data_IF_487893077550
#
_entry.id   IF_487893077550
#
_cell.length_a   1.000
_cell.length_b   1.000
_cell.length_c   1.000
_cell.angle_alpha   90.00
_cell.angle_beta   90.00
_cell.angle_gamma   90.00
#
_symmetry.space_group_name_H-M   'P 1'
#
loop_
_entity.id
_entity.type
_entity.pdbx_description
1 polymer ?
#
# COMPACT_ATOMS: atom_id res chain seq x y z
N UNK A 1 46.53 11.62 37.20
CA UNK A 1 45.29 10.76 37.93
C UNK A 1 44.48 11.50 36.70
N UNK A 2 43.35 10.08 36.11
CA UNK A 2 42.74 10.06 35.09
C UNK A 2 41.53 10.88 35.36
N UNK A 3 40.96 12.24 34.90
CA UNK A 3 39.66 12.20 34.68
C UNK A 3 38.65 11.85 33.56
N UNK A 4 37.37 11.15 33.80
CA UNK A 4 36.56 10.49 32.99
C UNK A 4 36.30 11.10 31.79
N UNK A 5 36.23 10.42 30.40
CA UNK A 5 35.00 11.04 29.49
C UNK A 5 33.69 11.55 29.44
N UNK A 6 32.98 12.46 29.08
CA UNK A 6 32.11 13.35 28.97
C UNK A 6 31.01 12.14 28.78
N UNK A 7 30.07 12.65 29.88
CA UNK A 7 28.90 11.52 28.90
C UNK A 7 28.30 11.68 27.91
N UNK A 8 28.61 10.75 26.91
CA UNK A 8 27.86 10.65 26.07
C UNK A 8 26.56 10.07 26.19
N UNK A 9 25.97 11.55 26.41
CA UNK A 9 24.49 11.67 25.98
C UNK A 9 23.84 10.87 24.78
N UNK A 10 23.47 9.98 25.01
CA UNK A 10 23.18 8.78 24.68
C UNK A 10 21.44 9.63 24.01
N UNK A 11 20.96 10.79 23.14
CA UNK A 11 19.98 11.22 22.59
C UNK A 11 19.87 9.84 22.10
N UNK A 12 18.38 8.85 22.30
CA UNK A 12 18.03 8.11 21.58
C UNK A 12 17.98 8.86 20.14
N UNK A 13 18.29 8.53 19.14
CA UNK A 13 17.82 8.77 17.51
C UNK A 13 16.16 8.34 18.02
N UNK A 14 15.22 9.10 17.73
CA UNK A 14 14.30 8.74 17.06
C UNK A 14 14.56 8.15 15.78
N UNK A 15 14.69 7.17 15.99
CA UNK A 15 14.35 5.75 14.53
C UNK A 15 12.07 5.43 14.50
N UNK A 16 11.75 6.48 13.86
CA UNK A 16 10.79 6.03 13.99
C UNK A 16 10.69 4.24 13.71
N UNK A 17 9.85 3.63 14.56
CA UNK A 17 10.26 2.60 15.10
C UNK A 17 9.16 1.62 13.89
N UNK A 18 8.92 2.30 12.57
CA UNK A 18 8.05 1.67 11.16
C UNK A 18 9.35 1.49 10.44
N UNK A 19 10.64 2.10 10.28
CA UNK A 19 11.88 2.05 9.43
C UNK A 19 12.75 0.77 9.59
N UNK A 20 11.92 -0.28 8.21
CA UNK A 20 12.66 -1.36 8.20
C UNK A 20 13.81 -0.92 7.41
N UNK A 21 14.88 -0.94 8.25
CA UNK A 21 16.07 -1.49 7.22
C UNK A 21 16.63 -2.36 7.34
N UNK A 22 16.59 -3.30 5.96
CA UNK A 22 17.09 -4.73 5.81
C UNK A 22 18.67 -4.69 6.10
N UNK A 23 19.10 -3.55 5.71
CA UNK A 23 20.83 -3.61 5.53
C UNK A 23 21.36 -3.97 4.40
N UNK A 24 20.40 -4.40 3.26
CA UNK A 24 20.55 -5.08 2.31
C UNK A 24 20.67 -3.94 1.11
N UNK A 25 20.90 -2.38 1.87
CA UNK A 25 20.53 -0.95 0.64
C UNK A 25 18.97 -0.75 0.41
N UNK A 26 18.82 0.63 -0.29
CA UNK A 26 17.63 1.20 -0.45
C UNK A 26 16.71 0.46 -0.94
N UNK A 27 16.92 -0.36 -1.90
CA UNK A 27 16.20 -0.99 -2.94
C UNK A 27 15.34 -1.94 -2.12
N UNK A 28 15.98 -2.69 -1.33
CA UNK A 28 15.79 -3.89 -0.34
C UNK A 28 14.65 -3.42 0.72
N UNK A 29 14.98 -2.07 0.77
CA UNK A 29 14.35 -1.39 2.11
C UNK A 29 12.93 -0.97 1.75
N UNK A 30 13.09 -0.26 0.48
CA UNK A 30 11.99 -0.11 -0.42
C UNK A 30 11.03 -1.52 -0.38
N UNK A 31 10.95 -2.87 -0.96
CA UNK A 31 10.67 -3.81 -0.89
C UNK A 31 9.84 -4.13 0.30
N UNK A 32 10.94 -4.29 1.59
CA UNK A 32 10.51 -4.39 3.25
C UNK A 32 9.44 -3.46 3.65
N UNK A 33 9.70 -2.17 2.75
CA UNK A 33 8.86 -1.02 3.55
C UNK A 33 7.41 -1.44 3.00
N UNK A 34 6.64 -1.53 2.09
CA UNK A 34 5.42 -1.97 1.12
C UNK A 34 4.93 -3.60 1.88
N UNK A 35 5.59 -4.04 2.30
CA UNK A 35 4.97 -5.72 3.31
C UNK A 35 4.90 -5.40 4.36
N UNK A 36 6.03 -3.96 5.45
CA UNK A 36 5.42 -3.89 6.72
C UNK A 36 4.54 -2.65 6.67
N UNK A 37 4.36 -1.70 5.40
CA UNK A 37 3.24 -1.20 6.02
C UNK A 37 1.63 -1.45 5.88
N UNK A 38 0.98 -1.42 6.67
CA UNK A 38 -0.64 -2.05 5.94
C UNK A 38 -1.04 -0.82 5.03
N UNK A 39 -1.05 0.22 5.36
CA UNK A 39 -1.64 1.44 4.97
C UNK A 39 -1.35 1.59 2.91
N UNK A 40 -0.24 0.92 3.01
CA UNK A 40 0.35 0.59 1.22
C UNK A 40 -0.40 -0.93 0.78
N UNK A 41 0.06 -1.77 2.29
CA UNK A 41 -0.29 -3.01 1.56
C UNK A 41 -1.61 -3.49 1.04
N UNK A 42 -2.88 -3.17 1.91
CA UNK A 42 -3.97 -3.39 1.78
C UNK A 42 -4.96 -2.57 1.17
N UNK A 43 -4.81 -1.47 0.46
CA UNK A 43 -5.43 -1.22 -0.93
C UNK A 43 -4.80 -2.04 -1.75
N UNK A 44 -3.63 -2.21 -1.92
CA UNK A 44 -2.78 -2.91 -3.03
C UNK A 44 -3.40 -4.62 -3.40
N UNK A 45 -3.60 -5.13 -2.28
CA UNK A 45 -4.01 -6.49 -2.56
C UNK A 45 -5.66 -6.08 -2.51
N UNK A 46 -6.21 -5.21 -2.28
CA UNK A 46 -7.52 -5.02 -2.50
C UNK A 46 -8.16 -4.40 -3.76
N UNK A 47 -7.03 -3.51 -4.46
CA UNK A 47 -7.20 -3.39 -6.18
C UNK A 47 -6.85 -4.46 -6.75
N UNK A 48 -5.73 -5.58 -6.21
CA UNK A 48 -5.37 -6.95 -6.98
C UNK A 48 -6.81 -7.81 -6.94
N UNK A 49 -7.23 -7.92 -5.99
CA UNK A 49 -8.44 -8.56 -5.57
C UNK A 49 -9.24 -8.53 -7.02
N UNK A 50 -10.01 -7.03 -6.47
CA UNK A 50 -11.42 -6.42 -7.28
C UNK A 50 -10.98 -6.80 -8.80
N UNK A 51 -9.13 -6.36 -9.02
CA UNK A 51 -8.76 -7.04 -10.26
C UNK A 51 -9.19 -8.41 -10.87
N UNK A 52 -8.88 -9.28 -10.40
CA UNK A 52 -8.81 -10.28 -10.26
C UNK A 52 -10.51 -11.18 -10.67
N UNK A 53 -11.56 -10.66 -9.65
CA UNK A 53 -12.91 -10.38 -10.00
C UNK A 53 -13.59 -10.06 -10.97
N UNK A 54 -12.85 -9.32 -11.47
CA UNK A 54 -13.04 -8.19 -13.32
C UNK A 54 -12.61 -8.85 -14.43
N UNK A 55 -11.67 -10.04 -13.92
CA UNK A 55 -11.44 -11.41 -15.04
C UNK A 55 -10.39 -10.59 -15.57
N UNK A 56 -9.30 -11.28 -16.87
CA UNK A 56 -8.31 -10.99 -17.36
C UNK A 56 -7.89 -10.21 -18.11
N UNK A 57 -8.93 -9.59 -18.56
CA UNK A 57 -8.37 -8.59 -19.14
C UNK A 57 -8.17 -6.84 -18.50
N UNK A 58 -8.84 -6.69 -17.27
CA UNK A 58 -9.44 -6.06 -16.34
C UNK A 58 -7.79 -5.94 -15.37
N UNK A 59 -7.48 -7.07 -14.88
CA UNK A 59 -6.30 -8.03 -14.08
C UNK A 59 -5.41 -7.19 -14.32
N UNK A 60 -5.00 -7.36 -16.27
CA UNK A 60 -3.66 -7.09 -17.21
C UNK A 60 -3.35 -5.54 -17.60
N UNK A 61 -4.68 -5.29 -17.00
CA UNK A 61 -4.62 -3.57 -17.38
C UNK A 61 -4.05 -3.21 -15.61
N UNK A 62 -4.71 -3.63 -14.65
CA UNK A 62 -4.41 -3.02 -13.27
C UNK A 62 -2.81 -3.55 -13.13
N UNK A 63 -2.52 -4.76 -13.89
CA UNK A 63 -0.75 -4.59 -13.50
C UNK A 63 -0.07 -3.92 -13.91
N UNK A 64 -0.50 -2.93 -14.86
CA UNK A 64 0.69 -1.94 -15.64
C UNK A 64 -0.38 -0.60 -14.62
N UNK A 65 -1.07 -0.48 -14.56
CA UNK A 65 -1.58 0.97 -14.62
C UNK A 65 -1.06 1.45 -12.99
N UNK A 66 -1.59 0.35 -12.16
CA UNK A 66 -1.43 0.97 -10.78
C UNK A 66 -0.32 1.40 -9.80
N UNK A 67 1.22 0.31 -10.78
CA UNK A 67 2.51 0.49 -10.57
C UNK A 67 3.00 2.20 -11.59
N UNK A 68 2.62 2.09 -12.27
CA UNK A 68 2.73 3.45 -13.16
C UNK A 68 2.04 4.72 -12.47
N UNK A 69 1.11 4.32 -12.12
CA UNK A 69 0.04 5.35 -10.92
C UNK A 69 0.73 5.63 -10.16
N UNK A 70 1.57 4.73 -9.09
CA UNK A 70 1.74 5.03 -7.90
C UNK A 70 3.45 5.68 -8.16
N UNK A 71 4.33 5.32 -9.15
CA UNK A 71 5.21 5.73 -9.36
C UNK A 71 5.15 7.28 -9.66
N UNK A 72 4.15 7.62 -10.13
CA UNK A 72 4.18 9.09 -10.03
C UNK A 72 3.45 9.67 -9.32
N UNK A 73 2.48 9.23 -8.07
CA UNK A 73 2.18 9.80 -6.86
C UNK A 73 3.84 9.54 -6.34
N UNK A 74 4.57 8.79 -6.12
CA UNK A 74 5.74 8.52 -5.40
C UNK A 74 6.66 9.85 -5.70
N UNK A 75 6.73 10.23 -6.75
CA UNK A 75 7.78 11.60 -7.33
C UNK A 75 6.91 12.51 -6.76
N UNK A 76 5.47 12.65 -7.16
CA UNK A 76 4.71 13.71 -6.41
C UNK A 76 4.99 14.03 -5.03
N UNK A 77 5.07 13.09 -4.19
CA UNK A 77 5.05 12.66 -2.57
C UNK A 77 6.67 13.42 -2.01
N UNK A 78 7.72 12.90 -2.65
CA UNK A 78 8.76 12.90 -3.04
C UNK A 78 9.47 14.63 -2.93
N UNK A 79 8.63 15.22 -4.02
CA UNK A 79 9.31 16.81 -4.35
C UNK A 79 8.11 17.31 -3.08
N UNK A 80 6.91 17.36 -2.69
CA UNK A 80 6.52 17.94 -2.27
C UNK A 80 6.38 17.87 -0.82
N UNK A 81 6.44 16.54 -0.73
CA UNK A 81 6.49 16.62 1.13
C UNK A 81 4.94 16.68 1.94
N UNK A 82 3.63 16.46 0.40
CA UNK A 82 2.62 16.67 1.32
C UNK A 82 1.99 15.36 2.15
N UNK A 83 1.67 15.62 3.29
CA UNK A 83 1.50 14.27 4.25
C UNK A 83 -0.13 14.28 3.94
N UNK A 84 -0.77 13.28 3.56
CA UNK A 84 -2.27 13.19 3.45
C UNK A 84 -2.69 12.72 4.64
N UNK A 85 -4.28 13.03 5.13
CA UNK A 85 -4.72 12.56 6.40
C UNK A 85 -4.26 11.37 6.47
N UNK A 86 -4.46 10.82 7.81
CA UNK A 86 -5.05 9.32 7.67
C UNK A 86 -6.32 8.51 7.58
N UNK A 87 -6.95 10.02 7.43
CA UNK A 87 -9.00 9.49 7.11
C UNK A 87 -8.64 9.33 5.62
N UNK A 88 -7.80 9.52 4.76
CA UNK A 88 -7.46 9.22 3.26
C UNK A 88 -7.80 7.48 3.16
N UNK A 89 -6.83 7.22 3.96
CA UNK A 89 -6.26 5.42 3.93
C UNK A 89 -7.40 4.82 4.49
N UNK A 90 -7.95 5.33 5.67
CA UNK A 90 -9.04 4.40 6.16
C UNK A 90 -10.40 4.66 4.88
N UNK A 91 -10.28 5.58 4.03
CA UNK A 91 -11.45 5.45 3.59
C UNK A 91 -10.90 4.67 2.33
N UNK A 92 -10.18 4.66 1.83
CA UNK A 92 -9.98 3.61 0.23
C UNK A 92 -10.06 2.27 1.07
N UNK A 93 -9.45 1.55 2.46
CA UNK A 93 -10.03 0.46 2.71
C UNK A 93 -11.39 -0.09 2.97
N UNK A 94 -12.02 1.18 3.37
CA UNK A 94 -14.00 0.74 3.57
C UNK A 94 -14.10 0.94 1.56
N UNK A 95 -13.95 1.64 1.03
CA UNK A 95 -14.60 1.74 -0.32
C UNK A 95 -14.45 0.25 -0.84
N UNK A 96 -12.72 0.22 -1.12
CA UNK A 96 -11.59 -1.07 -1.75
C UNK A 96 -12.36 -2.97 -1.23
N UNK A 97 -12.44 -2.45 0.12
CA UNK A 97 -13.06 -3.64 0.87
C UNK A 97 -14.38 -3.99 0.52
N UNK A 98 -15.24 -2.71 0.77
CA UNK A 98 -16.75 -2.73 0.19
C UNK A 98 -17.04 -3.15 -1.23
N UNK A 99 -15.96 -2.63 -2.09
CA UNK A 99 -15.97 -2.87 -3.29
C UNK A 99 -15.85 -4.53 -3.61
N UNK A 100 -14.50 -4.93 -3.35
CA UNK A 100 -14.51 -6.78 -2.92
C UNK A 100 -15.57 -7.47 -2.47
N UNK A 101 -15.92 -6.67 -1.08
CA UNK A 101 -17.30 -7.81 -0.55
C UNK A 101 -18.24 -7.80 -1.81
N UNK A 102 -18.67 -6.51 -1.98
CA UNK A 102 -20.11 -6.81 -2.52
C UNK A 102 -19.66 -7.82 -3.96
N UNK A 103 -18.84 -7.56 -4.34
CA UNK A 103 -18.64 -8.41 -5.80
C UNK A 103 -19.12 -8.19 -6.84
N UNK A 104 -20.04 -6.81 -6.73
CA UNK A 104 -21.21 -6.56 -7.92
C UNK A 104 -20.75 -6.44 -9.60
N UNK A 105 -21.52 -6.82 -10.07
CA UNK A 105 -20.89 -6.01 -12.09
C UNK A 105 -20.20 -4.69 -12.14
N UNK A 106 -19.72 -4.45 -11.96
CA UNK A 106 -18.84 -2.79 -12.12
C UNK A 106 -18.38 -2.48 -13.73
N UNK A 107 -18.57 -1.33 -14.32
CA UNK A 107 -17.44 -1.33 -15.70
C UNK A 107 -16.13 -1.03 -15.57
N UNK A 108 -15.38 -1.43 -16.23
CA UNK A 108 -13.98 -1.84 -15.89
C UNK A 108 -13.29 -0.42 -16.29
N UNK A 109 -13.99 0.53 -16.79
CA UNK A 109 -13.74 2.34 -16.81
C UNK A 109 -13.44 2.41 -15.27
N UNK A 110 -14.36 2.65 -14.74
CA UNK A 110 -14.41 2.90 -13.05
C UNK A 110 -13.22 2.45 -12.11
N UNK A 111 -13.40 0.77 -12.39
CA UNK A 111 -12.07 -0.09 -11.82
C UNK A 111 -10.81 0.34 -12.32
N UNK A 112 -10.76 0.88 -13.39
CA UNK A 112 -9.73 1.35 -13.52
C UNK A 112 -9.18 3.20 -13.48
N UNK A 113 -10.21 3.42 -13.05
CA UNK A 113 -10.20 5.08 -13.00
C UNK A 113 -9.56 5.03 -11.43
N UNK A 114 -10.38 3.51 -10.28
CA UNK A 114 -10.02 3.93 -9.06
C UNK A 114 -8.63 3.16 -8.90
N UNK A 115 -8.14 2.98 -9.59
CA UNK A 115 -6.55 2.11 -9.45
C UNK A 115 -5.59 3.53 -9.84
N UNK A 116 -6.07 3.90 -10.70
CA UNK A 116 -5.06 5.07 -11.12
C UNK A 116 -5.20 6.13 -9.94
N UNK A 117 -6.46 6.45 -9.05
CA UNK A 117 -6.41 7.83 -8.58
C UNK A 117 -5.96 6.99 -7.46
N UNK A 118 -5.98 5.58 -6.86
CA UNK A 118 -5.56 5.02 -5.57
C UNK A 118 -4.08 4.89 -5.50
N UNK A 119 -3.60 4.54 -6.82
CA UNK A 119 -2.24 4.27 -6.65
C UNK A 119 -1.70 6.22 -6.58
N UNK A 120 -2.21 6.78 -7.49
CA UNK A 120 -1.19 7.95 -7.25
C UNK A 120 -1.43 8.45 -5.59
N UNK A 121 -2.80 7.95 -5.26
CA UNK A 121 -2.76 9.00 -3.36
C UNK A 121 -2.00 8.15 -2.74
N UNK A 122 -1.83 6.55 -2.59
CA UNK A 122 -0.85 5.86 -2.15
C UNK A 122 0.39 6.16 -2.16
N UNK A 123 0.82 6.59 -3.50
CA UNK A 123 2.00 6.72 -4.46
C UNK A 123 2.62 7.98 -3.40
N UNK A 124 1.75 8.59 -3.84
CA UNK A 124 2.06 9.88 -3.27
C UNK A 124 2.72 9.94 -1.37
N UNK A 125 2.01 9.43 -0.62
CA UNK A 125 2.29 8.47 0.88
C UNK A 125 3.54 8.12 0.96
N UNK A 126 3.41 6.93 0.25
CA UNK A 126 4.36 6.46 -0.04
C UNK A 126 5.93 7.07 -0.26
N UNK A 127 5.64 8.07 -1.13
CA UNK A 127 6.83 8.89 -1.80
C UNK A 127 7.45 9.92 -0.39
N UNK A 128 6.22 10.34 -0.08
CA UNK A 128 6.86 11.29 1.33
C UNK A 128 7.63 10.17 2.32
N UNK A 129 6.94 9.23 2.44
CA UNK A 129 7.64 8.17 3.53
C UNK A 129 9.16 7.96 2.99
N UNK A 130 9.33 7.68 2.04
CA UNK A 130 10.91 7.42 0.97
C UNK A 130 11.71 8.36 1.23
N UNK A 131 11.16 9.73 0.90
CA UNK A 131 11.97 10.83 0.97
C UNK A 131 12.65 11.23 2.87
N UNK A 132 11.48 10.95 3.69
CA UNK A 132 11.51 10.59 5.13
C UNK A 132 13.25 9.91 5.63
N UNK A 133 12.52 8.28 5.32
CA UNK A 133 13.24 7.56 4.96
C UNK A 133 14.58 7.29 5.08
N UNK A 134 15.30 8.48 3.48
CA UNK A 134 16.33 8.78 3.09
C UNK A 134 16.53 7.63 1.80
N UNK A 135 15.49 7.03 1.64
CA UNK A 135 15.97 6.20 0.47
C UNK A 135 15.54 6.17 -0.72
N UNK A 136 14.67 7.22 -0.98
CA UNK A 136 14.86 7.67 -2.25
C UNK A 136 14.41 7.19 -3.13
N UNK A 137 14.21 7.77 -4.75
CA UNK A 137 14.43 6.93 -5.91
C UNK A 137 14.60 5.70 -5.85
N UNK A 138 15.63 5.10 -5.72
CA UNK A 138 15.89 3.66 -4.89
C UNK A 138 14.95 2.93 -4.45
N UNK A 139 14.77 3.26 -3.59
CA UNK A 139 13.86 2.69 -2.42
C UNK A 139 12.08 2.68 -2.70
N UNK A 140 12.39 3.47 -3.81
CA UNK A 140 10.28 3.85 -4.74
C UNK A 140 10.55 3.03 -5.86
N UNK A 141 11.67 2.72 -6.57
CA UNK A 141 11.65 1.59 -7.53
C UNK A 141 11.36 0.01 -6.98
N UNK A 142 12.35 -0.39 -5.30
CA UNK A 142 12.18 -1.21 -4.98
C UNK A 142 10.32 -1.39 -4.25
N UNK A 143 10.09 -0.50 -4.10
CA UNK A 143 8.59 -0.73 -3.67
C UNK A 143 7.56 -0.98 -5.08
N UNK A 144 7.78 -0.26 -6.26
CA UNK A 144 7.51 -0.38 -7.65
C UNK A 144 7.39 -2.30 -7.85
N UNK A 145 8.61 -2.99 -7.70
CA UNK A 145 8.70 -3.82 -8.11
C UNK A 145 8.09 -4.91 -7.41
N UNK A 146 7.89 -4.73 -6.11
CA UNK A 146 7.60 -5.13 -4.82
C UNK A 146 5.68 -5.28 -5.81
N UNK A 147 4.94 -3.95 -5.67
CA UNK A 147 3.55 -3.54 -6.04
C UNK A 147 3.36 -4.38 -7.53
N UNK A 148 4.19 -4.85 -8.17
CA UNK A 148 3.95 -5.44 -9.49
C UNK A 148 4.16 -7.00 -9.10
N UNK A 149 4.66 -7.39 -8.12
CA UNK A 149 4.74 -8.97 -8.25
C UNK A 149 3.43 -9.40 -6.94
N UNK A 150 3.14 -8.21 -6.39
CA UNK A 150 1.98 -8.56 -5.38
C UNK A 150 0.55 -8.41 -6.15
N UNK A 151 0.13 -7.56 -7.45
CA UNK A 151 -0.73 -7.36 -8.20
C UNK A 151 -0.57 -8.60 -9.36
N UNK A 152 0.49 -9.17 -9.87
CA UNK A 152 0.70 -10.72 -10.52
C UNK A 152 -0.05 -11.61 -9.58
N UNK A 153 0.58 -11.66 -8.70
CA UNK A 153 -0.01 -12.67 -7.75
C UNK A 153 -0.86 -13.00 -7.48
N UNK A 154 -1.89 -12.06 -7.01
CA UNK A 154 -3.16 -11.71 -6.56
C UNK A 154 -3.69 -12.11 -7.39
N UNK A 155 -3.79 -11.02 -8.09
CA UNK A 155 -4.79 -10.79 -9.50
C UNK A 155 -4.71 -12.21 -10.11
N UNK A 156 -3.85 -12.84 -10.25
CA UNK A 156 -3.26 -14.07 -11.60
C UNK A 156 -4.10 -15.41 -10.52
N UNK A 157 -3.88 -15.22 -9.41
CA UNK A 157 -4.79 -16.23 -8.52
C UNK A 157 -6.10 -16.12 -8.82
N UNK A 158 -6.77 -14.76 -8.53
CA UNK A 158 -8.21 -14.67 -8.11
C UNK A 158 -8.44 -14.83 -9.82
N UNK A 159 -8.01 -14.65 -10.66
CA UNK A 159 -8.11 -15.15 -12.06
C UNK A 159 -8.55 -16.41 -12.39
N UNK A 160 -7.22 -17.45 -11.53
CA UNK A 160 -7.53 -18.80 -11.89
C UNK A 160 -8.41 -19.71 -10.88
N UNK A 161 -9.42 -18.64 -10.40
CA UNK A 161 -9.95 -19.38 -9.35
C UNK A 161 -11.62 -19.75 -10.23
N UNK A 162 -12.01 -21.07 -10.70
CA UNK A 162 -13.08 -21.37 -11.38
C UNK A 162 -14.51 -21.63 -10.28
N UNK A 163 -13.94 -22.03 -9.40
CA UNK A 163 -15.02 -22.32 -8.28
C UNK A 163 -16.30 -21.35 -7.39
N UNK A 164 -17.77 -21.22 -7.45
CA UNK A 164 -18.29 -20.42 -6.84
C UNK A 164 -18.56 -20.02 -5.67
N UNK A 165 -17.70 -21.03 -4.76
CA UNK A 165 -17.06 -21.08 -3.08
C UNK A 165 -15.96 -19.96 -2.94
N UNK A 166 -15.24 -19.65 -4.01
CA UNK A 166 -13.82 -19.11 -4.20
C UNK A 166 -14.16 -17.93 -4.42
N UNK A 167 -14.94 -17.12 -5.18
CA UNK A 167 -15.85 -16.00 -4.94
C UNK A 167 -16.13 -15.64 -3.74
N UNK A 168 -16.75 -16.49 -2.88
CA UNK A 168 -17.00 -15.98 -1.47
C UNK A 168 -15.78 -15.86 -0.85
N UNK A 169 -14.62 -16.31 -0.86
CA UNK A 169 -13.82 -16.69 -0.20
C UNK A 169 -13.03 -14.96 -0.67
N UNK A 170 -13.30 -14.75 -1.67
CA UNK A 170 -12.23 -13.48 -1.93
C UNK A 170 -13.09 -12.12 -1.55
N UNK A 171 -14.67 -12.05 -1.22
CA UNK A 171 -15.79 -11.34 -1.03
C UNK A 171 -15.21 -11.54 0.61
N UNK A 172 -15.10 -12.28 1.31
CA UNK A 172 -14.76 -12.44 2.90
C UNK A 172 -13.43 -11.84 3.12
N UNK A 173 -12.55 -12.14 2.37
CA UNK A 173 -11.28 -11.51 2.42
C UNK A 173 -11.43 -9.48 2.11
N UNK A 174 -12.31 -9.56 1.17
CA UNK A 174 -12.97 -7.72 1.15
C UNK A 174 -13.43 -7.19 2.22
N UNK A 175 -14.34 -8.10 3.08
CA UNK A 175 -15.39 -7.69 4.24
C UNK A 175 -13.67 -7.73 5.84
N UNK A 176 -12.76 -8.39 5.72
CA UNK A 176 -11.91 -8.33 6.71
C UNK A 176 -10.89 -6.78 6.40
N UNK A 177 -10.83 -6.56 4.83
CA UNK A 177 -10.51 -5.51 4.70
C UNK A 177 -11.22 -3.94 5.54
N UNK A 178 -12.52 -4.08 5.30
CA UNK A 178 -13.36 -2.99 5.71
C UNK A 178 -13.44 -3.10 6.95
N UNK A 179 -13.36 -4.20 7.89
CA UNK A 179 -13.36 -4.69 9.39
C UNK A 179 -11.86 -3.93 9.64
N UNK A 180 -10.81 -4.01 9.00
CA UNK A 180 -9.39 -3.03 9.58
C UNK A 180 -9.59 -1.58 9.22
N UNK A 181 -10.50 -1.10 7.89
CA UNK A 181 -10.69 0.21 8.06
C UNK A 181 -11.39 1.08 8.67
N UNK A 182 -12.87 0.26 9.43
CA UNK A 182 -13.17 0.62 10.96
C UNK A 182 -12.27 0.57 11.84
N UNK A 183 -11.56 -0.90 12.17
CA UNK A 183 -10.50 -0.55 13.26
C UNK A 183 -9.65 0.64 13.05
N UNK A 184 -9.18 1.03 12.19
CA UNK A 184 -7.97 1.89 11.58
C UNK A 184 -8.85 3.55 12.17
N UNK A 185 -9.82 3.81 11.73
CA UNK A 185 -11.23 4.82 11.68
C UNK A 185 -11.12 4.86 13.48
N UNK A 186 -12.07 3.83 13.60
CA UNK A 186 -11.99 3.83 15.09
C UNK A 186 -10.49 4.11 16.15
N UNK A 187 -9.29 3.73 16.10
CA UNK A 187 -8.38 4.04 16.92
C UNK A 187 -8.02 5.82 16.25
N UNK A 188 -7.75 6.13 15.13
CA UNK A 188 -8.19 7.54 14.46
C UNK A 188 -8.69 8.63 15.57
N UNK A 189 -10.29 8.25 15.76
CA UNK A 189 -11.37 9.08 16.47
C UNK A 189 -11.18 8.60 17.78
N UNK A 190 -10.79 7.40 18.49
CA UNK A 190 -10.43 7.07 19.90
C UNK A 190 -9.63 7.24 20.77
N UNK A 191 -8.47 7.63 20.04
CA UNK A 191 -7.18 7.86 20.56
C UNK A 191 -6.93 9.13 21.02
N UNK A 192 -8.30 9.70 21.54
CA UNK A 192 -7.91 11.12 22.42
C UNK A 192 -7.65 10.83 23.61
#
# INVERSE_FOLDING_TARGET
>A
MPGLPTENSVIPVRLPAHLVSTGLGPLFDGVGHVMVTPEDLLPVLAIALLAGLGGRAYGRRVLFTLPVAWFFGGLIGMESGLALPFAATAISFLVLGGLVAADRPYHEGIGSGLAILLGLVHGMMSGVEMREAALGMTGLLGTIGTLFVIVSLVTGLVVSLEREWTRIAVRVAGSWIVAIGLLYTGWTLGGR
#
